data_IF_517771541119
#
_entry.id   IF_517771541119
#
_cell.length_a   1.000
_cell.length_b   1.000
_cell.length_c   1.000
_cell.angle_alpha   90.00
_cell.angle_beta   90.00
_cell.angle_gamma   90.00
#
_symmetry.space_group_name_H-M   'P 1'
#
loop_
_entity.id
_entity.type
_entity.pdbx_description
1 polymer ?
#
# COMPACT_ATOMS: atom_id res chain seq x y z
N UNK A 1 -25.52 10.07 5.78
CA UNK A 1 -24.81 10.61 6.60
C UNK A 1 -23.33 10.27 6.79
N UNK A 2 -22.72 10.48 4.93
CA UNK A 2 -21.50 10.06 4.90
C UNK A 2 -20.79 10.90 3.79
N UNK A 3 -21.16 12.17 4.10
CA UNK A 3 -20.26 13.65 3.21
C UNK A 3 -19.41 14.25 4.54
N UNK A 4 -19.08 13.10 5.43
CA UNK A 4 -18.21 13.33 6.28
C UNK A 4 -16.36 13.35 5.55
N UNK A 5 -16.38 14.40 4.71
CA UNK A 5 -14.63 15.01 5.10
C UNK A 5 -13.69 14.48 3.68
N UNK A 6 -14.19 14.85 2.19
CA UNK A 6 -13.92 14.38 0.97
C UNK A 6 -13.71 16.39 0.77
N UNK A 7 -14.47 17.25 1.68
CA UNK A 7 -14.14 18.83 1.64
C UNK A 7 -13.13 19.03 2.44
N UNK A 8 -11.60 19.30 2.07
CA UNK A 8 -10.91 20.42 2.51
C UNK A 8 -9.21 19.65 2.24
N UNK A 9 -8.55 19.56 1.50
CA UNK A 9 -7.52 19.62 0.72
C UNK A 9 -7.62 21.11 -0.02
N UNK A 10 -7.82 21.99 0.29
CA UNK A 10 -7.79 23.47 -0.14
C UNK A 10 -6.09 23.28 0.07
N UNK A 11 -5.24 23.69 -1.03
CA UNK A 11 -3.87 24.35 -0.59
C UNK A 11 -3.77 25.40 0.15
N UNK A 12 -3.09 25.72 1.32
CA UNK A 12 -3.21 26.15 2.47
C UNK A 12 -3.97 25.87 3.47
N UNK A 13 -4.83 24.97 3.74
CA UNK A 13 -5.84 24.88 4.79
C UNK A 13 -5.04 24.45 6.13
N UNK A 14 -5.82 24.87 7.19
CA UNK A 14 -5.04 24.55 8.79
C UNK A 14 -5.72 24.20 9.37
N UNK A 15 -5.91 22.77 9.74
CA UNK A 15 -7.18 22.55 10.72
C UNK A 15 -6.67 23.31 11.33
N UNK A 16 -8.17 23.13 12.61
CA UNK A 16 -8.12 23.60 13.85
C UNK A 16 -7.92 22.90 14.61
N UNK A 17 -7.74 22.60 16.01
CA UNK A 17 -7.46 21.67 17.19
C UNK A 17 -8.63 20.63 17.44
N UNK A 18 -9.56 20.82 17.12
CA UNK A 18 -10.85 19.54 17.09
C UNK A 18 -10.50 18.53 16.08
N UNK A 19 -10.61 18.84 14.75
CA UNK A 19 -10.24 18.58 12.98
C UNK A 19 -9.07 17.83 13.27
N UNK A 20 -8.09 18.13 14.21
CA UNK A 20 -6.73 17.71 14.17
C UNK A 20 -7.18 16.41 15.25
N UNK A 21 -7.80 16.32 15.92
CA UNK A 21 -8.00 15.02 16.87
C UNK A 21 -9.17 13.93 16.13
N UNK A 22 -10.07 14.73 15.36
CA UNK A 22 -10.76 13.70 14.67
C UNK A 22 -9.74 13.41 13.60
N UNK A 23 -8.69 13.82 12.77
CA UNK A 23 -7.84 13.42 11.90
C UNK A 23 -7.46 12.33 12.45
N UNK A 24 -6.54 12.73 13.56
CA UNK A 24 -5.68 11.63 14.40
C UNK A 24 -6.06 10.25 14.82
N UNK A 25 -8.00 10.36 15.58
CA UNK A 25 -8.60 9.50 14.99
C UNK A 25 -8.86 8.13 14.35
N UNK A 26 -9.28 9.15 13.59
CA UNK A 26 -9.52 8.64 12.07
C UNK A 26 -8.45 7.55 11.57
N UNK A 27 -7.28 8.52 11.50
CA UNK A 27 -5.33 7.69 11.38
C UNK A 27 -5.58 6.51 11.90
N UNK A 28 -6.16 6.12 13.75
CA UNK A 28 -5.94 5.13 13.61
C UNK A 28 -6.98 3.92 13.65
N UNK A 29 -7.91 4.61 13.40
CA UNK A 29 -9.16 3.55 12.97
C UNK A 29 -8.68 2.74 11.39
N UNK A 30 -8.14 3.69 10.59
CA UNK A 30 -7.89 3.43 9.01
C UNK A 30 -6.74 2.60 9.03
N UNK A 31 -5.64 2.80 9.85
CA UNK A 31 -4.28 2.47 10.01
C UNK A 31 -4.02 1.92 10.89
N UNK A 32 -4.60 0.65 11.64
CA UNK A 32 -4.20 0.45 12.83
C UNK A 32 -2.85 -0.48 12.87
N UNK A 33 -2.42 -0.81 12.02
CA UNK A 33 -0.96 -1.68 11.59
C UNK A 33 0.06 -0.40 11.60
N UNK A 34 -0.13 0.77 11.39
CA UNK A 34 1.28 1.64 10.82
C UNK A 34 1.02 2.62 13.05
N UNK A 35 -0.05 2.10 13.48
CA UNK A 35 -0.01 3.19 14.57
C UNK A 35 0.81 2.85 15.40
N UNK A 36 1.58 1.62 15.46
CA UNK A 36 2.58 1.35 16.35
C UNK A 36 4.27 2.63 16.08
N UNK A 37 4.05 2.64 14.89
CA UNK A 37 5.27 2.61 14.46
C UNK A 37 5.36 4.27 13.97
N UNK A 38 4.22 4.84 13.51
CA UNK A 38 4.01 6.51 12.83
C UNK A 38 2.86 7.08 13.94
N UNK A 39 3.57 8.17 14.18
CA UNK A 39 2.11 9.11 14.02
C UNK A 39 1.18 9.22 12.71
N UNK A 40 0.19 9.87 12.58
CA UNK A 40 -0.21 10.59 11.68
C UNK A 40 0.51 11.16 10.40
N UNK A 41 1.03 12.47 11.31
CA UNK A 41 2.11 13.46 10.55
C UNK A 41 3.20 12.95 10.06
N UNK A 42 3.97 12.03 10.39
CA UNK A 42 5.44 10.99 10.64
C UNK A 42 4.69 10.12 9.34
N UNK A 43 3.64 9.74 9.27
CA UNK A 43 3.06 8.68 7.89
C UNK A 43 3.03 9.57 6.93
N UNK A 44 2.52 10.62 7.00
CA UNK A 44 1.95 11.32 5.84
C UNK A 44 3.27 11.70 5.43
N UNK A 45 4.06 12.37 6.38
CA UNK A 45 5.40 12.40 5.56
C UNK A 45 6.03 11.74 4.71
N UNK A 46 6.14 10.32 5.39
CA UNK A 46 6.76 8.93 4.60
C UNK A 46 6.03 8.91 3.25
N UNK A 47 4.61 9.06 3.38
CA UNK A 47 4.00 9.01 2.26
C UNK A 47 4.20 10.00 0.99
N UNK A 48 4.46 11.52 1.37
CA UNK A 48 4.18 11.94 0.52
C UNK A 48 5.90 12.05 0.03
N UNK A 49 7.11 11.50 0.69
CA UNK A 49 8.49 11.23 -0.13
C UNK A 49 8.15 10.07 -0.60
N UNK A 50 7.72 9.15 -0.59
CA UNK A 50 7.18 8.11 -1.53
C UNK A 50 6.74 8.49 -3.06
N UNK A 51 5.67 9.35 -2.62
CA UNK A 51 5.13 10.04 -3.76
C UNK A 51 5.87 11.30 -4.49
N UNK A 52 6.92 11.42 -4.26
CA UNK A 52 8.16 12.10 -4.58
C UNK A 52 8.74 11.44 -5.14
N UNK A 53 9.78 10.25 -4.48
CA UNK A 53 10.32 9.75 -5.50
C UNK A 53 9.64 8.86 -6.77
N UNK A 54 8.64 8.10 -6.23
CA UNK A 54 7.83 7.56 -7.35
C UNK A 54 7.62 8.48 -8.77
N UNK A 55 8.01 9.84 -8.59
CA UNK A 55 7.36 10.36 -10.05
C UNK A 55 8.78 11.00 -10.66
N UNK A 56 9.76 10.34 -9.88
CA UNK A 56 11.23 10.65 -10.07
C UNK A 56 11.55 9.31 -11.67
N UNK A 57 10.84 9.65 -12.48
CA UNK A 57 11.78 8.39 -13.69
C UNK A 57 12.58 8.40 -13.86
N UNK A 58 13.34 8.93 -13.64
CA UNK A 58 15.00 8.89 -13.74
C UNK A 58 15.61 7.94 -12.79
N UNK A 59 15.00 7.69 -11.55
CA UNK A 59 16.07 7.27 -10.31
C UNK A 59 15.05 5.81 -9.90
N UNK A 60 15.57 4.76 -9.90
CA UNK A 60 15.31 3.72 -8.46
C UNK A 60 15.25 3.95 -7.91
N UNK A 61 15.01 3.71 -6.69
CA UNK A 61 14.88 3.16 -4.84
C UNK A 61 14.97 2.45 -4.59
N UNK A 62 15.36 1.92 -3.35
CA UNK A 62 15.44 0.83 -2.76
C UNK A 62 14.30 0.98 -1.26
N UNK A 63 13.14 0.42 -1.09
CA UNK A 63 12.59 0.38 0.07
C UNK A 63 12.68 -0.57 1.16
N UNK A 64 12.48 0.07 2.27
CA UNK A 64 12.75 -0.41 3.20
C UNK A 64 11.43 -1.04 3.77
N UNK A 65 11.49 -2.26 4.68
CA UNK A 65 10.50 -3.17 5.04
C UNK A 65 9.30 -1.92 6.04
N UNK A 66 9.38 -0.50 6.43
CA UNK A 66 9.03 -0.03 6.90
C UNK A 66 8.10 1.00 5.46
N UNK A 67 8.65 1.48 4.79
CA UNK A 67 8.05 1.54 3.41
C UNK A 67 7.00 0.77 2.40
N UNK A 68 7.43 -0.64 2.85
CA UNK A 68 6.68 -1.62 2.29
C UNK A 68 5.45 -1.83 3.00
N UNK A 69 5.51 -2.12 4.78
CA UNK A 69 4.05 -2.03 5.41
C UNK A 69 3.37 -0.82 5.10
N UNK A 70 3.97 0.67 4.71
CA UNK A 70 3.45 1.55 4.63
C UNK A 70 2.40 1.22 3.40
N UNK A 71 3.01 0.90 1.95
CA UNK A 71 2.19 0.64 0.65
C UNK A 71 1.77 -0.09 1.02
N UNK A 72 2.00 -1.32 1.81
CA UNK A 72 0.94 -2.26 1.81
C UNK A 72 -0.35 -2.18 2.69
N UNK A 73 -0.38 -0.96 3.73
CA UNK A 73 -1.54 -0.27 4.56
C UNK A 73 -2.43 0.56 3.87
N UNK A 74 -1.67 1.56 2.70
CA UNK A 74 -2.55 2.48 1.79
C UNK A 74 -3.18 1.48 0.84
N UNK A 75 -2.64 0.40 0.56
CA UNK A 75 -3.06 -0.08 -0.70
C UNK A 75 -4.39 -1.47 -0.44
N UNK A 76 -4.45 -1.30 0.94
CA UNK A 76 -5.49 -2.30 1.35
C UNK A 76 -6.64 -1.35 1.27
N UNK A 77 -6.58 -0.34 2.42
CA UNK A 77 -7.12 0.66 2.81
C UNK A 77 -8.25 1.06 1.19
N UNK A 78 -7.51 1.09 0.16
CA UNK A 78 -7.86 1.57 -1.24
C UNK A 78 -8.74 0.88 -1.80
N UNK A 79 -8.39 -1.00 -1.70
CA UNK A 79 -9.05 -1.98 -2.15
C UNK A 79 -10.38 -2.08 -1.35
N UNK A 80 -9.94 -2.01 0.11
CA UNK A 80 -11.31 -1.94 0.93
C UNK A 80 -12.54 -0.76 0.88
N UNK A 81 -11.77 0.86 0.47
CA UNK A 81 -13.00 1.51 -0.12
C UNK A 81 -13.49 1.48 -1.45
N UNK A 82 -12.22 0.71 -1.98
CA UNK A 82 -13.15 0.75 -3.68
C UNK A 82 -14.14 -0.36 -3.63
N UNK A 83 -14.21 -1.34 -3.22
CA UNK A 83 -15.29 -2.48 -2.85
C UNK A 83 -16.26 -2.47 -2.25
N UNK A 84 -16.16 -1.63 -1.08
CA UNK A 84 -17.36 -0.98 -0.17
C UNK A 84 -17.96 -0.08 -1.22
N UNK A 85 -17.78 0.49 -2.45
CA UNK A 85 -18.13 1.23 -3.06
C UNK A 85 -18.96 0.42 -4.95
N UNK A 86 -17.70 -0.79 -4.99
CA UNK A 86 -17.98 -1.45 -6.14
C UNK A 86 -19.22 -2.29 -5.66
N UNK A 87 -20.48 -2.05 -5.26
CA UNK A 87 -21.27 -2.91 -5.02
C UNK A 87 -22.46 -2.40 -6.11
N UNK A 88 -22.37 -1.99 -7.29
CA UNK A 88 -23.54 -1.75 -8.32
C UNK A 88 -22.08 -1.72 -9.35
N UNK A 89 -22.34 -1.65 -10.97
CA UNK A 89 -22.06 -1.95 -12.02
C UNK A 89 -21.90 -0.18 -12.76
N UNK A 90 -20.30 0.59 -12.70
CA UNK A 90 -21.06 1.92 -13.04
C UNK A 90 -19.59 2.71 -12.01
N UNK A 91 -19.03 2.28 -11.60
CA UNK A 91 -17.74 3.03 -10.99
C UNK A 91 -16.33 2.75 -11.90
N UNK A 92 -16.40 3.90 -12.48
CA UNK A 92 -15.22 4.27 -13.02
C UNK A 92 -13.95 4.88 -12.65
N UNK A 93 -12.12 4.12 -12.51
CA UNK A 93 -11.13 4.24 -12.22
C UNK A 93 -11.06 4.68 -13.55
N UNK A 94 -11.07 6.24 -13.79
CA UNK A 94 -10.68 6.87 -14.87
C UNK A 94 -11.67 6.33 -16.28
N UNK A 95 -10.99 5.93 -17.64
CA UNK A 95 -11.53 4.86 -17.91
C UNK A 95 -12.15 3.42 -18.14
N UNK A 96 -11.78 2.66 -17.06
CA UNK A 96 -11.97 1.48 -16.69
C UNK A 96 -13.24 1.51 -15.32
N UNK A 97 -14.27 0.66 -15.82
CA UNK A 97 -15.31 0.22 -14.99
C UNK A 97 -13.98 -1.07 -14.46
N UNK A 98 -13.78 -1.08 -12.87
CA UNK A 98 -13.25 -2.21 -11.99
C UNK A 98 -14.44 -2.36 -11.21
N UNK A 99 -14.87 -3.47 -11.23
CA UNK A 99 -15.74 -4.45 -10.15
C UNK A 99 -15.09 -4.47 -8.56
N UNK A 100 -14.34 -5.97 -8.49
CA UNK A 100 -13.79 -5.72 -7.42
C UNK A 100 -12.47 -6.44 -7.39
N UNK A 101 -11.37 -5.20 -6.69
CA UNK A 101 -10.20 -6.14 -6.63
C UNK A 101 -10.26 -6.99 -5.41
N UNK A 102 -9.31 -8.32 -5.78
CA UNK A 102 -8.41 -8.93 -4.84
C UNK A 102 -7.20 -8.32 -4.80
N UNK A 103 -7.29 -7.98 -3.54
CA UNK A 103 -6.27 -7.51 -2.74
C UNK A 103 -5.13 -8.81 -2.07
N UNK A 104 -5.65 -10.03 -2.18
CA UNK A 104 -3.92 -11.18 -1.57
C UNK A 104 -3.58 -11.30 -2.88
N UNK A 105 -4.16 -11.48 -4.01
CA UNK A 105 -4.09 -11.64 -5.42
C UNK A 105 -2.93 -10.44 -5.50
N UNK A 106 -3.02 -9.30 -5.81
CA UNK A 106 -2.24 -8.37 -5.68
C UNK A 106 -0.94 -8.56 -4.33
N UNK A 107 -0.84 -8.68 -3.18
CA UNK A 107 -0.15 -9.19 -2.21
C UNK A 107 0.90 -10.00 -2.79
N UNK A 108 0.19 -11.26 -3.19
CA UNK A 108 1.23 -12.21 -4.00
C UNK A 108 1.10 -12.09 -5.63
N UNK A 109 1.37 -11.18 -6.18
CA UNK A 109 2.08 -10.85 -7.26
C UNK A 109 3.00 -9.59 -7.16
N UNK A 110 2.89 -8.46 -6.30
CA UNK A 110 3.38 -7.45 -6.02
C UNK A 110 4.92 -7.27 -5.23
N UNK A 111 4.10 -7.92 -3.82
CA UNK A 111 4.87 -8.10 -2.61
C UNK A 111 5.59 -9.59 -2.64
N UNK A 112 6.81 -9.23 -3.06
CA UNK A 112 7.85 -10.72 -2.69
C UNK A 112 8.43 -10.39 -1.59
N UNK A 113 8.21 -10.12 -0.49
CA UNK A 113 8.25 -10.16 0.80
C UNK A 113 7.44 -9.80 1.66
N UNK A 114 6.85 -10.43 2.84
CA UNK A 114 5.60 -10.04 3.66
C UNK A 114 6.08 -10.25 4.74
N UNK A 115 7.43 -10.81 5.02
CA UNK A 115 7.81 -11.05 6.44
C UNK A 115 7.59 -10.07 7.63
N UNK A 116 7.78 -8.37 7.01
CA UNK A 116 7.23 -7.40 7.91
C UNK A 116 5.87 -7.48 8.41
N UNK A 117 4.27 -8.52 7.80
CA UNK A 117 3.59 -8.43 8.61
C UNK A 117 3.24 -9.91 9.57
N UNK A 118 4.36 -10.79 9.68
CA UNK A 118 4.10 -12.20 10.57
C UNK A 118 4.45 -11.88 11.71
N UNK A 119 4.60 -10.38 12.49
CA UNK A 119 4.58 -10.30 13.87
C UNK A 119 5.43 -11.08 14.57
N UNK A 120 4.24 -11.52 15.47
CA UNK A 120 5.17 -12.68 16.75
C UNK A 120 5.43 -13.98 16.45
N UNK A 121 4.75 -13.88 15.01
CA UNK A 121 5.49 -15.79 14.39
C UNK A 121 6.77 -15.55 14.11
N UNK A 122 7.23 -14.41 13.46
CA UNK A 122 8.64 -14.31 13.31
C UNK A 122 9.69 -14.48 14.53
N UNK A 123 9.30 -13.71 15.59
CA UNK A 123 9.75 -13.14 16.66
C UNK A 123 9.94 -14.91 17.14
N UNK A 124 8.95 -15.60 17.13
CA UNK A 124 9.25 -17.13 17.74
C UNK A 124 10.00 -18.00 16.81
N UNK A 125 9.92 -17.73 15.52
CA UNK A 125 10.60 -18.65 14.61
C UNK A 125 12.47 -17.90 14.34
N UNK A 126 12.57 -16.82 14.78
CA UNK A 126 14.21 -16.51 15.20
C UNK A 126 14.52 -16.76 16.32
N UNK A 127 13.68 -16.66 17.76
CA UNK A 127 13.97 -17.16 18.76
C UNK A 127 13.83 -18.89 19.01
N UNK A 128 13.27 -20.09 17.72
CA UNK A 128 13.50 -21.21 17.79
C UNK A 128 15.01 -21.37 16.70
N UNK A 129 15.16 -20.86 16.06
CA UNK A 129 16.18 -20.65 14.86
C UNK A 129 17.35 -19.58 14.40
N UNK A 130 17.97 -19.37 15.34
CA UNK A 130 18.72 -17.94 15.41
C UNK A 130 19.41 -17.19 14.30
N UNK A 131 19.22 -16.80 13.31
CA UNK A 131 20.12 -16.19 12.39
C UNK A 131 19.88 -17.05 11.04
N UNK A 132 18.68 -18.07 11.45
CA UNK A 132 18.81 -19.07 10.36
C UNK A 132 17.53 -18.64 9.01
N UNK A 133 16.98 -17.60 9.47
CA UNK A 133 16.15 -17.26 8.75
C UNK A 133 16.56 -16.08 8.25
N UNK A 134 16.33 -15.83 6.80
CA UNK A 134 17.02 -14.65 5.74
C UNK A 134 15.99 -13.50 5.96
N UNK A 135 15.57 -12.82 7.44
CA UNK A 135 15.02 -12.12 7.99
C UNK A 135 15.72 -10.72 7.77
N UNK A 136 15.02 -9.40 7.29
CA UNK A 136 15.53 -7.97 7.34
C UNK A 136 16.06 -7.81 8.87
N UNK A 137 16.35 -6.74 8.97
CA UNK A 137 16.70 -6.50 10.30
C UNK A 137 15.13 -5.58 10.68
N UNK A 138 15.13 -4.84 9.41
CA UNK A 138 13.59 -4.04 9.37
C UNK A 138 12.49 -4.64 9.67
N UNK A 139 12.70 -6.13 9.45
CA UNK A 139 11.06 -6.96 9.57
C UNK A 139 10.97 -7.52 11.23
N UNK A 140 12.14 -7.98 11.28
CA UNK A 140 12.37 -8.06 12.97
C UNK A 140 11.89 -6.96 13.92
N UNK A 141 12.34 -5.73 13.20
CA UNK A 141 12.27 -4.51 14.02
C UNK A 141 10.74 -3.76 14.08
N UNK A 142 9.85 -4.31 12.84
CA UNK A 142 8.51 -4.42 12.59
C UNK A 142 7.65 -5.32 14.03
N UNK A 143 7.85 -6.57 13.69
CA UNK A 143 7.65 -7.73 14.41
C UNK A 143 7.85 -7.34 16.39
N UNK A 144 9.00 -7.16 16.69
CA UNK A 144 9.15 -6.47 17.62
C UNK A 144 8.79 -5.23 18.05
N UNK A 145 7.25 -4.63 17.21
CA UNK A 145 7.24 -3.24 17.67
C UNK A 145 8.35 -1.94 17.96
N UNK A 146 8.75 -2.04 17.33
CA UNK A 146 9.72 -0.94 17.15
C UNK A 146 9.63 0.07 16.49
N UNK A 147 9.65 1.62 16.86
CA UNK A 147 9.45 2.58 15.47
C UNK A 147 10.90 2.73 15.21
N UNK A 148 11.02 2.95 13.80
CA UNK A 148 11.71 3.76 12.72
C UNK A 148 12.75 4.40 13.05
N UNK A 149 13.72 4.34 13.03
CA UNK A 149 15.12 5.15 13.25
C UNK A 149 15.44 5.82 11.86
N UNK A 150 15.47 7.29 12.18
CA UNK A 150 16.26 7.80 11.00
C UNK A 150 16.24 7.19 9.13
N UNK A 151 17.54 6.20 9.36
CA UNK A 151 18.03 5.85 8.74
C UNK A 151 17.00 4.56 8.26
N UNK A 152 15.49 3.73 8.97
CA UNK A 152 15.07 3.12 8.51
C UNK A 152 13.87 3.55 7.20
N UNK A 153 13.77 5.00 7.51
CA UNK A 153 12.74 5.18 6.61
C UNK A 153 13.56 6.48 5.46
N UNK A 154 14.84 6.10 5.04
CA UNK A 154 15.98 6.63 3.88
C UNK A 154 15.80 6.08 2.71
N UNK A 155 15.05 6.47 1.53
CA UNK A 155 14.79 6.38 0.73
C UNK A 155 16.04 6.48 -0.16
N UNK A 156 16.95 5.44 -0.60
CA UNK A 156 17.99 5.43 -1.23
C UNK A 156 17.96 4.48 -2.14
N UNK A 157 18.90 5.82 -3.75
CA UNK A 157 19.02 5.43 -4.71
C UNK A 157 19.78 4.26 -5.03
N UNK A 158 18.79 3.49 -6.12
CA UNK A 158 20.13 2.35 -6.10
C UNK A 158 20.44 2.25 -8.13
N UNK A 159 21.89 1.61 -8.04
CA UNK A 159 22.37 2.03 -9.54
C UNK A 159 21.42 0.78 -9.94
N UNK A 160 20.72 1.72 -11.78
CA UNK A 160 19.88 0.41 -12.74
C UNK A 160 20.72 -0.39 -13.19
N UNK A 161 20.91 -1.90 -12.89
CA UNK A 161 21.84 -2.63 -13.59
C UNK A 161 20.76 -2.61 -15.32
N UNK A 162 21.76 -2.41 -16.27
CA UNK A 162 20.90 -2.88 -17.17
C UNK A 162 20.35 -3.80 -17.36
N UNK A 163 20.29 -4.86 -17.00
CA UNK A 163 20.30 -6.43 -17.41
C UNK A 163 19.46 -7.59 -16.52
N UNK A 164 18.01 -6.82 -16.21
CA UNK A 164 17.30 -7.75 -15.66
C UNK A 164 15.69 -6.91 -15.59
N UNK A 165 15.48 -7.02 -17.11
CA UNK A 165 14.24 -7.11 -17.45
C UNK A 165 13.68 -8.04 -18.09
N UNK A 166 13.31 -9.32 -16.56
CA UNK A 166 12.58 -10.40 -16.67
C UNK A 166 11.73 -10.11 -17.51
N UNK A 167 11.74 -11.25 -18.59
CA UNK A 167 11.13 -11.05 -20.11
C UNK A 167 9.68 -10.73 -19.52
N UNK A 168 9.13 -9.38 -20.33
CA UNK A 168 8.13 -8.72 -20.60
C UNK A 168 7.77 -10.40 -20.83
N UNK A 169 6.73 -10.94 -20.10
CA UNK A 169 5.32 -11.94 -19.99
C UNK A 169 4.68 -11.15 -20.46
N UNK A 170 3.80 -10.82 -21.95
CA UNK A 170 3.08 -10.59 -22.89
C UNK A 170 1.90 -9.89 -21.53
N UNK A 171 2.09 -8.44 -21.28
CA UNK A 171 1.16 -8.24 -20.66
C UNK A 171 0.02 -7.95 -21.08
N UNK A 172 -0.84 -9.10 -20.94
CA UNK A 172 -2.61 -8.87 -21.57
C UNK A 172 -2.79 -7.24 -21.80
N UNK A 173 -2.66 -6.86 -22.54
CA UNK A 173 -2.84 -5.07 -22.97
C UNK A 173 -4.08 -4.77 -22.24
N UNK A 174 -3.63 -4.39 -20.59
CA UNK A 174 -5.31 -3.56 -20.23
C UNK A 174 -5.75 -2.54 -21.51
N UNK A 175 -6.79 -2.84 -21.91
CA UNK A 175 -7.37 -1.80 -23.30
C UNK A 175 -7.59 -0.44 -22.88
N UNK A 176 -7.37 0.25 -24.05
CA UNK A 176 -7.55 1.33 -23.76
C UNK A 176 -8.38 2.28 -22.73
N UNK A 177 -9.98 1.40 -22.65
CA UNK A 177 -10.89 1.79 -21.84
C UNK A 177 -12.14 0.30 -22.05
N UNK A 178 -12.84 0.46 -20.94
CA UNK A 178 -13.82 -0.13 -20.74
C UNK A 178 -13.87 -0.84 -19.40
N UNK A 179 -14.28 -2.21 -19.60
CA UNK A 179 -14.27 -3.35 -18.48
C UNK A 179 -13.24 -3.94 -17.88
N UNK A 180 -12.25 -4.05 -16.51
CA UNK A 180 -11.80 -4.22 -15.82
C UNK A 180 -12.35 -5.29 -15.10
N UNK A 181 -12.57 -6.86 -15.59
CA UNK A 181 -12.55 -7.85 -14.44
C UNK A 181 -11.71 -7.89 -13.35
N UNK A 182 -12.45 -8.59 -12.60
CA UNK A 182 -12.07 -8.90 -11.16
C UNK A 182 -10.60 -8.87 -11.35
N UNK A 183 -9.23 -8.65 -10.41
CA UNK A 183 -7.84 -9.56 -10.28
C UNK A 183 -7.94 -10.71 -10.01
N UNK A 184 -6.95 -11.68 -9.95
CA UNK A 184 -6.79 -11.74 -11.70
C UNK A 184 -7.26 -11.94 -12.60
N UNK A 185 -7.68 -10.64 -14.00
CA UNK A 185 -8.15 -10.62 -14.67
C UNK A 185 -8.87 -11.53 -15.39
N UNK A 186 -10.35 -11.64 -15.17
CA UNK A 186 -11.56 -12.40 -16.00
C UNK A 186 -11.95 -11.56 -17.10
N UNK A 187 -12.54 -12.49 -18.11
CA UNK A 187 -13.81 -11.99 -19.12
C UNK A 187 -14.59 -11.83 -18.21
N UNK A 188 -15.68 -10.99 -18.92
CA UNK A 188 -17.21 -10.59 -18.49
C UNK A 188 -17.77 -11.64 -18.81
N UNK A 189 -18.46 -12.48 -18.01
CA UNK A 189 -19.72 -13.49 -18.12
C UNK A 189 -20.54 -13.02 -19.00
N UNK A 190 -21.03 -12.79 -20.46
CA UNK A 190 -21.98 -12.26 -20.93
C UNK A 190 -23.76 -12.50 -20.65
N UNK A 191 -23.78 -13.35 -19.10
CA UNK A 191 -25.13 -13.91 -19.00
C UNK A 191 -25.62 -13.34 -17.31
N UNK A 192 -25.08 -12.39 -16.93
CA UNK A 192 -25.92 -12.06 -15.67
C UNK A 192 -26.33 -10.68 -15.72
N UNK A 193 -27.51 -10.77 -16.58
CA UNK A 193 -28.63 -9.83 -16.54
C UNK A 193 -29.86 -10.28 -16.21
N UNK A 194 -30.05 -10.29 -14.79
CA UNK A 194 -31.30 -10.66 -14.65
C UNK A 194 -31.92 -9.89 -13.55
#
# INVERSE_FOLDING_TARGET
>A
MREVHLVRYREGYRPTRAERRDLDESYRDLFPEPVPFFTRRELVRVIDRLRRASRDERRRYELTDYHWLVFYSCLQLYCDLHNDGATASGDQVGPYEIEHIDFDAMVDRFFFDTDFLMGATLLSAEEAAPGQLLVTRQAWKIAARLRPEAKDLRVVEVACSRGSEGGRESVRRVPASGYVGPYPLRERDEGEDG
#
